data_IF_388031126195
#
_entry.id   IF_388031126195
#
_cell.length_a   1.000
_cell.length_b   1.000
_cell.length_c   1.000
_cell.angle_alpha   90.00
_cell.angle_beta   90.00
_cell.angle_gamma   90.00
#
_symmetry.space_group_name_H-M   'P 1'
#
loop_
_entity.id
_entity.type
_entity.pdbx_description
1 polymer ?
#
# COMPACT_ATOMS: atom_id res chain seq x y z
N UNK A 1 19.91 7.05 4.94
CA UNK A 1 18.75 7.02 4.31
C UNK A 1 17.21 7.38 4.78
N UNK A 2 16.73 8.10 3.83
CA UNK A 2 15.67 8.98 3.61
C UNK A 2 14.69 7.92 4.29
N UNK A 3 13.80 8.31 5.36
CA UNK A 3 12.38 7.44 6.23
C UNK A 3 11.77 7.16 4.91
N UNK A 4 11.64 6.32 4.08
CA UNK A 4 10.87 6.27 3.24
C UNK A 4 8.97 6.04 4.15
N UNK A 5 7.86 6.97 3.54
CA UNK A 5 6.95 7.61 4.33
C UNK A 5 5.84 6.18 3.38
N UNK A 6 5.04 6.17 4.05
CA UNK A 6 3.54 5.38 3.24
C UNK A 6 3.02 5.60 1.93
N UNK A 7 3.57 7.02 1.44
CA UNK A 7 3.10 8.16 0.14
C UNK A 7 4.83 7.90 -0.52
N UNK A 8 5.57 7.00 -0.32
CA UNK A 8 6.67 7.13 -1.10
C UNK A 8 6.71 6.15 -2.46
N UNK A 9 6.12 6.12 -3.90
CA UNK A 9 5.26 5.87 -4.86
C UNK A 9 6.73 4.44 -4.85
N UNK A 10 7.52 4.43 -4.77
CA UNK A 10 9.30 3.23 -4.88
C UNK A 10 8.78 2.35 -3.99
N UNK A 11 8.13 2.51 -2.34
CA UNK A 11 7.92 1.84 -1.71
C UNK A 11 7.53 0.63 -2.15
N UNK A 12 7.91 -0.98 -1.93
CA UNK A 12 7.74 -1.71 -2.08
C UNK A 12 6.11 -2.19 -1.12
N UNK A 13 5.30 -2.60 -1.94
CA UNK A 13 3.82 -3.45 -1.38
C UNK A 13 4.28 -3.95 0.13
N UNK A 14 5.67 -4.81 -0.01
CA UNK A 14 5.31 -5.98 0.89
C UNK A 14 6.29 -5.06 2.32
N UNK A 15 7.07 -4.00 1.91
CA UNK A 15 7.97 -3.20 2.98
C UNK A 15 6.81 -1.99 3.92
N UNK A 16 5.19 -1.71 2.81
CA UNK A 16 4.12 -1.49 3.22
C UNK A 16 3.87 -1.88 4.02
N UNK A 17 3.11 -3.49 3.56
CA UNK A 17 2.20 -3.96 4.45
C UNK A 17 2.95 -4.44 5.55
N UNK A 18 4.54 -4.87 5.74
CA UNK A 18 4.94 -5.23 6.86
C UNK A 18 5.56 -4.04 8.02
N UNK A 19 5.72 -2.82 7.98
CA UNK A 19 5.36 -1.40 8.33
C UNK A 19 4.32 -0.92 8.80
N UNK A 20 3.22 -0.99 7.96
CA UNK A 20 1.36 -0.86 8.28
C UNK A 20 0.66 -1.84 7.80
N UNK A 21 0.83 -3.05 9.26
CA UNK A 21 0.03 -4.43 8.51
C UNK A 21 -1.50 -4.00 8.21
N UNK A 22 -2.04 -2.46 8.64
CA UNK A 22 -3.43 -2.02 8.78
C UNK A 22 -3.84 -1.83 7.17
N UNK A 23 -2.84 -1.52 6.19
CA UNK A 23 -2.88 -1.43 5.06
C UNK A 23 -3.26 -2.39 3.80
N UNK A 24 -2.98 -3.59 4.71
CA UNK A 24 -3.71 -4.55 3.80
C UNK A 24 -4.75 -4.59 4.07
N UNK A 25 -6.12 -4.27 5.10
CA UNK A 25 -7.34 -3.97 4.18
C UNK A 25 -7.69 -3.18 3.46
N UNK A 26 -7.22 -2.28 3.08
CA UNK A 26 -7.16 -1.37 1.73
C UNK A 26 -7.41 -1.92 0.12
N UNK A 27 -6.05 -2.91 0.47
CA UNK A 27 -5.77 -3.78 -0.73
C UNK A 27 -7.01 -4.86 -0.80
N UNK A 28 -7.07 -5.63 0.20
CA UNK A 28 -8.37 -6.24 0.14
C UNK A 28 -9.83 -6.02 -0.41
N UNK A 29 -10.55 -4.79 0.31
CA UNK A 29 -11.36 -4.15 -0.52
C UNK A 29 -11.09 -3.91 -1.85
N UNK A 30 -10.28 -3.47 -2.58
CA UNK A 30 -9.95 -3.53 -4.23
C UNK A 30 -9.91 -4.89 -4.53
N UNK A 31 -9.60 -5.81 -4.10
CA UNK A 31 -9.38 -7.21 -4.41
C UNK A 31 -8.58 -7.18 -5.04
N UNK A 32 -7.12 -6.13 -4.51
CA UNK A 32 -5.76 -6.77 -5.60
C UNK A 32 -5.48 -7.80 -4.93
N UNK A 33 -5.19 -9.01 -6.16
CA UNK A 33 -4.41 -9.96 -6.29
C UNK A 33 -2.83 -10.26 -5.29
N UNK A 34 -2.50 -8.69 -5.31
CA UNK A 34 -0.95 -8.60 -4.84
C UNK A 34 -0.60 -9.46 -3.48
N UNK A 35 -1.31 -9.40 -2.53
CA UNK A 35 -1.57 -10.39 -1.27
C UNK A 35 -1.48 -11.72 -1.47
N UNK A 36 0.18 -12.00 -1.43
CA UNK A 36 0.66 -13.42 -1.56
C UNK A 36 1.45 -13.39 -2.89
N UNK A 37 1.58 -12.64 -3.24
CA UNK A 37 1.98 -12.60 -5.05
C UNK A 37 3.35 -12.72 -5.27
N UNK A 38 4.21 -13.74 -5.85
CA UNK A 38 5.56 -13.98 -6.09
C UNK A 38 6.62 -12.79 -5.76
N UNK A 39 5.74 -11.36 -6.61
CA UNK A 39 6.18 -10.39 -7.09
C UNK A 39 6.05 -9.09 -6.04
N UNK A 40 5.20 -9.21 -5.19
CA UNK A 40 5.22 -8.47 -4.02
C UNK A 40 6.36 -7.52 -3.42
N UNK A 41 7.47 -8.36 -3.31
CA UNK A 41 8.74 -7.59 -2.69
C UNK A 41 9.41 -6.50 -4.17
N UNK A 42 9.01 -6.41 -4.82
CA UNK A 42 9.64 -6.09 -6.01
C UNK A 42 8.09 -4.91 -6.37
N UNK A 43 6.86 -5.15 -6.19
CA UNK A 43 6.24 -4.25 -6.80
C UNK A 43 5.79 -3.24 -6.12
N UNK A 44 5.99 -1.73 -6.66
CA UNK A 44 5.56 -0.90 -5.88
C UNK A 44 4.37 -0.06 -5.71
N UNK A 45 4.16 0.74 -4.68
CA UNK A 45 2.93 1.08 -4.33
C UNK A 45 2.39 2.12 -5.95
N UNK A 46 2.77 2.63 -6.90
CA UNK A 46 2.77 3.30 -8.33
C UNK A 46 2.51 2.03 -9.19
N UNK A 47 3.17 1.08 -9.34
CA UNK A 47 3.04 0.03 -10.35
C UNK A 47 1.55 -0.68 -9.76
N UNK A 48 1.24 -0.68 -8.48
CA UNK A 48 0.13 -1.40 -8.82
C UNK A 48 -0.91 -0.32 -8.43
N UNK A 49 -0.99 0.83 -8.75
CA UNK A 49 -2.13 1.90 -9.02
C UNK A 49 -2.52 1.73 -10.39
N UNK A 50 -1.11 1.85 -11.62
CA UNK A 50 -1.35 1.94 -12.82
C UNK A 50 -1.36 0.48 -13.50
N UNK A 51 -1.34 -0.61 -12.55
CA UNK A 51 -1.75 -2.12 -13.48
C UNK A 51 -3.45 -2.29 -13.40
N UNK A 52 -3.72 -1.81 -11.90
CA UNK A 52 -5.25 -1.54 -11.73
C UNK A 52 -5.89 -0.19 -11.85
N UNK A 53 -5.22 0.39 -12.64
CA UNK A 53 -6.13 1.45 -13.59
C UNK A 53 -6.62 2.97 -12.07
N UNK A 54 -6.15 3.15 -10.74
CA UNK A 54 -6.35 3.36 -9.85
C UNK A 54 -5.55 4.77 -9.51
N UNK A 55 -6.39 5.77 -9.06
CA UNK A 55 -6.04 7.16 -8.43
C UNK A 55 -4.68 7.14 -7.86
N UNK A 56 -3.98 7.45 -7.77
CA UNK A 56 -2.46 6.94 -6.96
C UNK A 56 -3.31 8.12 -5.51
N UNK A 57 -3.37 9.55 -5.74
CA UNK A 57 -3.78 10.32 -4.51
C UNK A 57 -4.81 10.18 -3.43
N UNK A 58 -5.41 8.96 -4.34
CA UNK A 58 -6.89 8.83 -3.80
C UNK A 58 -6.37 7.53 -2.69
N UNK A 59 -5.54 6.74 -3.71
CA UNK A 59 -5.24 5.15 -2.80
C UNK A 59 -4.17 5.55 -1.59
N UNK A 60 -3.34 6.49 -1.78
CA UNK A 60 -2.28 7.12 -0.72
C UNK A 60 -3.42 8.07 1.05
N UNK A 61 -4.72 8.40 0.19
CA UNK A 61 -5.53 8.80 1.21
C UNK A 61 -6.49 7.57 2.21
N UNK A 62 -6.90 6.74 1.13
CA UNK A 62 -7.37 5.65 1.90
C UNK A 62 -6.34 4.90 2.74
N UNK A 63 -4.97 4.62 2.40
CA UNK A 63 -3.96 4.38 3.00
C UNK A 63 -3.73 5.03 4.65
N UNK A 64 -3.66 6.34 4.66
CA UNK A 64 -3.77 7.06 5.68
C UNK A 64 -4.87 7.17 6.41
N UNK A 65 -5.87 6.87 5.85
CA UNK A 65 -7.35 6.81 6.87
C UNK A 65 -7.31 5.11 7.47
N UNK A 66 -6.65 4.36 7.02
CA UNK A 66 -6.45 3.10 7.64
C UNK A 66 -5.73 2.78 8.34
N UNK A 67 -4.10 3.84 8.16
CA UNK A 67 -3.01 3.97 9.40
C UNK A 67 -3.39 4.48 10.55
N UNK A 68 -4.39 5.57 10.35
CA UNK A 68 -4.92 6.83 11.67
C UNK A 68 -6.13 5.49 12.55
N UNK A 69 -6.85 4.87 11.63
CA UNK A 69 -8.12 3.59 12.10
C UNK A 69 -7.05 2.90 13.14
N UNK A 70 -5.66 2.34 12.20
CA UNK A 70 -5.13 1.51 12.98
C UNK A 70 -4.53 1.91 13.93
N UNK A 71 -3.83 2.83 14.00
CA UNK A 71 -3.40 3.67 15.22
C UNK A 71 -3.93 3.88 16.40
N UNK A 72 -5.03 3.40 16.34
CA UNK A 72 -6.60 3.69 17.76
C UNK A 72 -6.60 2.41 18.29
N UNK A 73 -5.90 1.54 18.86
CA UNK A 73 -5.99 0.37 19.23
C UNK A 73 -4.52 -0.06 20.72
#
# INVERSE_FOLDING_TARGET
>A
MPNKTFDDPDLTLKDLMARWPQTIEVFMRHRMVCVGCLINPFHAVIDACDEYHMDYDAFIEELRIAIDSGATS
#
